data_IF_100925684466
#
_entry.id   IF_100925684466
#
_cell.length_a   1.000
_cell.length_b   1.000
_cell.length_c   1.000
_cell.angle_alpha   90.00
_cell.angle_beta   90.00
_cell.angle_gamma   90.00
#
_symmetry.space_group_name_H-M   'P 1'
#
loop_
_entity.id
_entity.type
_entity.pdbx_description
1 polymer ?
#
# COMPACT_ATOMS: atom_id res chain seq x y z
N UNK A 1 -2.64 6.66 -22.77
CA UNK A 1 -2.41 6.09 -21.52
C UNK A 1 -2.01 4.50 -21.59
N UNK A 2 -0.79 4.02 -22.25
CA UNK A 2 -0.63 2.49 -22.19
C UNK A 2 -1.26 1.55 -21.02
N UNK A 3 -2.27 0.56 -21.60
CA UNK A 3 -2.73 -0.07 -20.90
C UNK A 3 -1.92 -1.47 -20.31
N UNK A 4 -1.12 -1.33 -19.12
CA UNK A 4 0.02 -2.34 -18.92
C UNK A 4 -1.15 -3.38 -18.06
N UNK A 5 -0.96 -4.74 -18.66
CA UNK A 5 -1.65 -5.76 -18.19
C UNK A 5 -1.03 -6.25 -17.01
N UNK A 6 -1.62 -7.45 -16.45
CA UNK A 6 -0.83 -7.68 -14.89
C UNK A 6 0.83 -8.71 -15.42
N UNK A 7 0.24 -9.27 -16.55
CA UNK A 7 1.17 -10.30 -17.18
C UNK A 7 2.63 -9.28 -17.28
N UNK A 8 2.02 -8.43 -18.25
CA UNK A 8 3.33 -7.58 -18.17
C UNK A 8 4.22 -6.76 -17.63
N UNK A 9 2.95 -6.30 -16.45
CA UNK A 9 4.08 -5.69 -15.32
C UNK A 9 4.62 -7.16 -14.21
N UNK A 10 4.23 -8.10 -14.22
CA UNK A 10 5.17 -9.35 -13.65
C UNK A 10 6.25 -9.56 -14.58
N UNK A 11 6.09 -9.96 -15.68
CA UNK A 11 7.28 -9.76 -16.44
C UNK A 11 8.21 -9.03 -16.25
N UNK A 12 7.97 -7.89 -16.59
CA UNK A 12 8.69 -6.56 -16.36
C UNK A 12 9.72 -6.70 -14.96
N UNK A 13 8.75 -6.78 -14.17
CA UNK A 13 9.19 -6.21 -12.51
C UNK A 13 10.31 -7.68 -11.96
N UNK A 14 9.55 -8.84 -12.31
CA UNK A 14 10.89 -9.77 -12.30
C UNK A 14 12.16 -9.74 -12.73
N UNK A 15 12.28 -8.88 -13.81
CA UNK A 15 13.70 -8.54 -13.98
C UNK A 15 14.79 -7.93 -13.50
N UNK A 16 14.29 -7.55 -12.60
CA UNK A 16 14.54 -6.42 -11.16
C UNK A 16 14.76 -6.73 -9.96
N UNK A 17 14.51 -8.30 -9.89
CA UNK A 17 14.12 -9.10 -8.72
C UNK A 17 15.75 -9.42 -8.09
N UNK A 18 16.35 -8.86 -6.92
CA UNK A 18 18.33 -8.87 -6.48
C UNK A 18 18.68 -7.29 -7.04
N UNK A 19 18.00 -6.61 -7.76
CA UNK A 19 18.44 -5.49 -8.14
C UNK A 19 18.54 -4.42 -7.22
N UNK A 20 19.19 -3.25 -7.05
CA UNK A 20 19.63 -2.03 -5.96
C UNK A 20 18.37 -1.42 -6.78
N UNK A 21 17.21 -0.65 -6.38
CA UNK A 21 15.98 -0.18 -7.02
C UNK A 21 16.41 1.85 -6.96
N UNK A 22 17.69 2.17 -5.81
CA UNK A 22 18.21 2.90 -5.69
C UNK A 22 18.56 3.84 -6.97
N UNK A 23 19.08 2.42 -7.50
CA UNK A 23 20.26 2.76 -8.83
C UNK A 23 19.51 2.84 -10.05
N UNK A 24 18.19 2.09 -9.88
CA UNK A 24 17.07 2.15 -11.37
C UNK A 24 16.28 4.02 -10.94
N UNK A 25 16.39 4.37 -9.46
CA UNK A 25 15.34 5.84 -9.35
C UNK A 25 16.46 6.89 -10.15
N UNK A 26 18.16 6.08 -9.60
CA UNK A 26 18.57 7.84 -10.37
C UNK A 26 18.59 7.37 -12.05
N UNK A 27 18.99 6.32 -12.65
CA UNK A 27 17.94 5.94 -13.96
C UNK A 27 17.02 6.98 -14.48
N UNK A 28 15.99 6.77 -13.54
CA UNK A 28 14.58 7.43 -13.95
C UNK A 28 14.16 8.82 -13.36
N UNK A 29 14.82 9.12 -12.97
CA UNK A 29 15.13 10.95 -12.41
C UNK A 29 13.90 11.17 -11.23
N UNK A 30 14.32 10.04 -10.27
CA UNK A 30 12.96 9.54 -8.96
C UNK A 30 13.68 10.33 -7.97
N UNK A 31 13.42 11.29 -7.50
CA UNK A 31 14.35 12.05 -6.04
C UNK A 31 14.21 10.73 -5.20
N UNK A 32 14.89 10.12 -4.45
CA UNK A 32 14.94 9.86 -3.63
C UNK A 32 15.09 10.46 -2.01
N UNK A 33 15.26 11.30 -1.91
CA UNK A 33 15.69 12.66 -1.03
C UNK A 33 16.20 13.39 -1.40
N UNK A 34 15.52 14.83 -0.57
CA UNK A 34 15.60 16.18 -1.42
C UNK A 34 15.49 16.64 0.11
N UNK A 35 16.62 17.84 0.46
CA UNK A 35 16.62 18.85 1.48
C UNK A 35 16.32 18.28 3.00
N UNK A 36 16.90 17.24 3.62
CA UNK A 36 17.30 16.71 4.75
C UNK A 36 16.10 15.54 4.64
N UNK A 37 15.04 15.14 3.67
CA UNK A 37 14.29 14.71 3.61
C UNK A 37 13.60 13.59 2.73
N UNK A 38 13.82 12.15 2.95
CA UNK A 38 13.44 10.85 2.30
C UNK A 38 12.57 11.23 1.69
N UNK A 39 12.49 10.85 0.59
CA UNK A 39 10.68 10.80 -0.02
C UNK A 39 10.43 9.38 -0.06
N UNK A 40 9.24 9.35 1.21
CA UNK A 40 8.80 8.56 1.23
C UNK A 40 7.85 6.94 0.20
N UNK A 41 7.61 7.47 -0.74
CA UNK A 41 7.13 6.69 -1.80
C UNK A 41 8.02 6.64 -2.91
N UNK A 42 9.08 6.51 -3.12
CA UNK A 42 9.92 6.66 -4.01
C UNK A 42 10.07 5.33 -4.53
N UNK A 43 10.46 4.30 -3.76
CA UNK A 43 10.48 2.67 -4.16
C UNK A 43 9.30 2.50 -4.96
N UNK A 44 7.86 2.90 -4.59
CA UNK A 44 6.84 2.65 -5.14
C UNK A 44 6.47 3.42 -6.50
N UNK A 45 7.43 4.72 -6.68
CA UNK A 45 7.12 4.94 -7.83
C UNK A 45 8.20 4.41 -8.96
N UNK A 46 9.17 4.15 -8.57
CA UNK A 46 10.12 3.06 -9.33
C UNK A 46 9.76 1.94 -9.67
N UNK A 47 8.85 1.31 -8.85
CA UNK A 47 8.24 -0.09 -9.20
C UNK A 47 6.98 0.42 -10.06
N UNK A 48 6.56 0.98 -10.01
CA UNK A 48 5.47 1.68 -11.31
C UNK A 48 6.27 1.70 -12.70
N UNK A 49 7.29 2.61 -12.60
CA UNK A 49 7.79 2.97 -13.85
C UNK A 49 8.47 1.27 -14.25
N UNK A 50 9.52 0.25 -13.60
CA UNK A 50 9.62 -1.05 -14.05
C UNK A 50 8.13 -1.63 -14.34
N UNK A 51 7.21 -1.83 -13.78
CA UNK A 51 6.50 -2.40 -14.35
C UNK A 51 5.75 -1.55 -15.69
N UNK A 52 5.90 -0.63 -15.98
CA UNK A 52 5.97 0.03 -17.39
C UNK A 52 4.67 1.19 -17.09
N UNK A 53 4.27 1.13 -16.17
CA UNK A 53 2.80 2.34 -15.84
C UNK A 53 3.83 3.85 -15.76
N UNK A 54 2.81 4.59 -16.54
CA UNK A 54 3.01 5.77 -16.03
C UNK A 54 2.27 6.41 -14.53
N UNK A 55 3.10 7.50 -13.80
CA UNK A 55 2.48 7.91 -12.39
C UNK A 55 1.58 8.19 -12.65
N UNK A 56 0.33 8.41 -12.42
CA UNK A 56 -0.79 8.87 -11.99
C UNK A 56 -1.64 9.08 -10.59
N UNK A 57 -2.50 9.77 -10.33
CA UNK A 57 -2.98 10.13 -8.71
C UNK A 57 -4.05 9.54 -8.99
N UNK A 58 -4.69 8.62 -9.70
CA UNK A 58 -6.00 7.75 -9.83
C UNK A 58 -6.27 7.40 -8.72
N UNK A 59 -7.65 7.07 -8.17
CA UNK A 59 -8.41 5.92 -7.42
C UNK A 59 -8.50 4.84 -7.74
N UNK A 60 -8.51 4.56 -9.13
CA UNK A 60 -8.70 3.15 -9.70
C UNK A 60 -7.45 2.30 -9.41
N UNK A 61 -7.31 1.04 -9.93
CA UNK A 61 -6.77 0.34 -9.50
C UNK A 61 -5.18 0.82 -10.73
N UNK A 62 -3.99 0.36 -10.62
CA UNK A 62 -2.71 0.37 -11.36
C UNK A 62 -2.98 0.01 -12.65
N UNK A 63 -3.21 -0.66 -13.12
CA UNK A 63 -3.86 -1.27 -14.33
C UNK A 63 -4.55 -1.39 -14.55
N UNK A 64 -5.06 -2.53 -15.66
CA UNK A 64 -6.61 -2.69 -16.00
C UNK A 64 -7.24 -3.72 -14.97
N UNK A 65 -6.93 -4.56 -14.54
CA UNK A 65 -7.19 -5.50 -13.25
C UNK A 65 -6.30 -5.56 -12.32
N UNK A 66 -5.54 -4.65 -11.47
CA UNK A 66 -4.60 -5.02 -10.66
C UNK A 66 -3.54 -3.52 -10.10
N UNK A 67 -3.67 -3.75 -8.52
CA UNK A 67 -3.25 -2.95 -7.54
C UNK A 67 -1.46 -3.30 -7.76
N UNK A 68 -0.60 -2.54 -7.91
CA UNK A 68 0.75 -2.43 -7.50
C UNK A 68 1.12 -2.05 -5.91
N UNK A 69 1.57 -2.92 -4.81
CA UNK A 69 2.00 -2.71 -3.46
C UNK A 69 3.01 -3.13 -3.07
N UNK A 70 3.95 -1.80 -2.96
CA UNK A 70 5.06 -2.31 -2.20
C UNK A 70 5.69 -2.21 -0.97
N UNK A 71 5.89 -3.21 0.06
CA UNK A 71 6.51 -2.73 1.41
C UNK A 71 7.51 -3.45 1.87
N UNK A 72 8.33 -2.38 2.57
CA UNK A 72 9.78 -2.40 3.61
C UNK A 72 9.57 -4.13 4.04
N UNK A 73 11.10 -4.93 3.72
CA UNK A 73 11.30 -5.96 4.75
C UNK A 73 12.38 -5.71 5.34
N UNK A 74 12.56 -5.67 6.55
CA UNK A 74 13.92 -6.26 7.56
C UNK A 74 13.96 -7.91 8.06
N UNK A 75 15.36 -8.24 8.37
CA UNK A 75 15.62 -9.80 8.72
C UNK A 75 15.36 -8.65 10.53
N UNK A 76 15.13 -9.57 11.55
CA UNK A 76 14.73 -9.66 13.19
C UNK A 76 15.04 -11.27 13.68
N UNK A 77 15.31 -11.15 14.20
CA UNK A 77 16.15 -12.79 14.79
C UNK A 77 16.57 -13.51 13.61
N UNK A 78 17.08 -13.64 12.39
CA UNK A 78 16.95 -14.37 11.68
C UNK A 78 15.67 -14.20 10.66
N UNK A 79 14.85 -13.83 10.90
CA UNK A 79 13.39 -13.69 10.46
C UNK A 79 13.10 -12.35 9.28
N UNK A 80 13.05 -12.87 7.59
CA UNK A 80 12.53 -11.81 6.96
C UNK A 80 10.98 -11.18 7.89
N UNK A 81 10.53 -10.27 7.93
CA UNK A 81 9.28 -9.68 8.55
C UNK A 81 9.11 -8.14 7.56
N UNK A 82 7.90 -7.97 7.74
CA UNK A 82 7.18 -6.50 7.12
C UNK A 82 7.50 -5.79 8.78
N UNK A 83 8.49 -4.28 7.75
CA UNK A 83 8.72 -3.11 8.59
C UNK A 83 7.93 -2.19 8.63
N UNK A 84 6.87 -2.44 7.96
CA UNK A 84 5.88 -1.80 8.31
C UNK A 84 4.38 -1.97 7.89
N UNK A 85 3.35 -1.15 8.11
CA UNK A 85 1.86 -1.78 7.64
C UNK A 85 1.99 -1.17 5.93
N UNK A 86 0.75 -2.03 5.41
CA UNK A 86 0.91 -1.51 3.67
C UNK A 86 -0.19 -0.67 4.06
N UNK A 87 -0.43 0.23 3.06
CA UNK A 87 -1.86 1.40 2.85
C UNK A 87 -2.39 0.77 1.94
N UNK A 88 -3.82 0.42 1.95
CA UNK A 88 -5.01 -0.35 1.30
C UNK A 88 -5.60 1.02 0.22
N UNK A 89 -6.05 1.74 0.78
CA UNK A 89 -7.39 2.47 0.19
C UNK A 89 -7.66 3.99 1.29
N UNK A 90 -8.07 4.86 0.83
CA UNK A 90 -8.14 6.14 1.46
C UNK A 90 -9.65 5.87 2.04
N UNK A 91 -9.87 6.36 3.67
CA UNK A 91 -11.08 6.22 3.37
C UNK A 91 -11.77 7.07 3.20
N UNK A 92 -13.44 7.30 2.43
CA UNK A 92 -14.34 8.18 2.35
C UNK A 92 -15.51 7.77 3.99
N UNK A 93 -15.72 8.94 4.14
CA UNK A 93 -17.13 8.61 5.34
C UNK A 93 -18.08 8.38 4.55
N UNK A 94 -18.74 8.75 3.30
CA UNK A 94 -19.44 8.73 2.87
C UNK A 94 -19.70 7.42 2.24
N UNK A 95 -18.82 6.62 1.56
CA UNK A 95 -18.59 5.43 0.73
C UNK A 95 -18.40 4.74 1.70
N UNK A 96 -17.50 4.84 2.96
CA UNK A 96 -18.01 3.67 4.06
C UNK A 96 -19.61 3.38 4.93
N UNK A 97 -20.09 4.48 5.27
CA UNK A 97 -21.22 4.46 5.47
C UNK A 97 -22.08 3.78 4.42
N UNK A 98 -22.02 4.03 3.22
CA UNK A 98 -22.57 3.43 2.43
C UNK A 98 -22.74 1.63 1.60
N UNK A 99 -21.26 1.77 1.66
CA UNK A 99 -20.70 0.63 1.04
C UNK A 99 -20.36 -0.62 2.13
N UNK A 100 -20.78 -1.99 1.53
CA UNK A 100 -20.34 -3.60 1.75
C UNK A 100 -18.61 -3.43 1.65
N UNK A 101 -17.89 -4.59 2.07
CA UNK A 101 -16.66 -4.57 1.75
C UNK A 101 -16.76 -5.11 0.55
N UNK A 102 -17.16 -5.59 -0.10
CA UNK A 102 -17.20 -6.09 -1.42
C UNK A 102 -17.75 -4.79 -2.64
N UNK A 103 -18.10 -4.15 -2.42
CA UNK A 103 -18.52 -3.24 -3.31
C UNK A 103 -17.18 -1.48 -2.84
N UNK A 104 -16.23 -1.82 -2.16
CA UNK A 104 -15.60 -0.99 -1.33
C UNK A 104 -14.58 -1.07 -2.27
N UNK A 105 -13.88 0.37 -2.38
CA UNK A 105 -12.22 0.83 -2.79
C UNK A 105 -11.27 -0.39 -2.32
N UNK A 106 -11.44 -0.69 -0.80
CA UNK A 106 -10.70 -1.34 0.37
C UNK A 106 -10.95 -2.71 -0.86
N UNK A 107 -11.63 -3.44 -1.07
CA UNK A 107 -11.68 -5.14 -1.58
C UNK A 107 -11.40 -4.55 -3.08
N UNK A 108 -11.43 -3.48 -3.96
CA UNK A 108 -11.00 -2.92 -5.12
C UNK A 108 -9.33 -3.55 -5.55
N UNK A 109 -8.93 -2.98 -4.39
CA UNK A 109 -7.58 -2.77 -3.97
C UNK A 109 -6.84 -4.12 -3.84
N UNK A 110 -7.46 -4.85 -2.78
CA UNK A 110 -6.79 -5.95 -2.24
C UNK A 110 -7.24 -7.23 -2.76
N UNK A 111 -8.24 -7.47 -3.86
CA UNK A 111 -9.17 -8.43 -4.43
C UNK A 111 -7.82 -8.82 -5.75
N UNK A 112 -7.01 -8.40 -6.10
CA UNK A 112 -6.01 -8.78 -7.02
C UNK A 112 -4.98 -7.53 -7.33
N UNK A 113 -3.69 -8.26 -7.00
CA UNK A 113 -2.47 -7.50 -6.48
C UNK A 113 -1.00 -8.34 -7.26
N UNK A 114 -0.28 -6.59 -7.72
CA UNK A 114 1.36 -7.47 -7.50
C UNK A 114 2.01 -7.02 -6.25
N UNK A 115 2.17 -7.84 -5.07
CA UNK A 115 3.45 -7.42 -4.19
C UNK A 115 4.60 -7.73 -4.82
N UNK A 116 5.26 -6.32 -4.15
CA UNK A 116 6.65 -6.35 -4.42
C UNK A 116 7.34 -6.07 -2.66
N UNK A 117 8.10 -7.02 -2.44
CA UNK A 117 8.95 -7.02 -1.00
C UNK A 117 10.30 -6.06 -1.35
N UNK A 118 10.52 -5.30 -0.63
CA UNK A 118 11.57 -4.15 -0.79
C UNK A 118 12.52 -4.72 0.72
N UNK A 119 13.79 -4.49 0.38
CA UNK A 119 14.46 -4.92 1.85
C UNK A 119 15.05 -3.13 2.13
N UNK A 120 14.59 -3.37 3.34
CA UNK A 120 15.11 -1.90 4.27
C UNK A 120 16.23 -2.13 4.88
N UNK A 121 17.14 -1.04 4.55
CA UNK A 121 18.61 -1.35 4.89
C UNK A 121 18.94 0.09 5.73
N UNK A 122 17.85 0.01 6.39
CA UNK A 122 18.26 1.75 7.26
C UNK A 122 17.11 3.32 6.50
N UNK A 123 17.50 3.92 7.46
CA UNK A 123 17.09 5.47 7.19
C UNK A 123 18.24 6.03 6.48
N UNK A 124 17.60 6.86 5.00
CA UNK A 124 18.77 7.28 4.03
C UNK A 124 19.28 6.77 3.44
N UNK A 125 19.48 5.19 3.84
CA UNK A 125 20.49 4.51 2.93
C UNK A 125 20.33 4.61 1.53
N UNK A 126 21.50 4.54 1.47
CA UNK A 126 21.58 4.22 -0.51
C UNK A 126 21.22 2.46 -1.06
N UNK A 127 21.11 1.96 -0.47
CA UNK A 127 20.45 0.78 -1.46
C UNK A 127 19.01 0.39 -1.33
N UNK A 128 18.57 0.03 -1.97
CA UNK A 128 17.07 -1.02 -1.72
C UNK A 128 16.75 -2.04 -2.73
N UNK A 129 17.16 -3.19 -2.21
CA UNK A 129 17.05 -4.58 -2.87
C UNK A 129 15.94 -5.34 -3.10
N UNK A 130 15.20 -5.12 -4.44
CA UNK A 130 13.77 -5.60 -4.81
C UNK A 130 13.86 -7.74 -4.39
N UNK A 131 13.60 -7.97 -3.56
CA UNK A 131 13.56 -9.25 -2.88
C UNK A 131 12.76 -10.32 -3.58
N UNK A 132 11.28 -9.73 -3.99
CA UNK A 132 10.75 -10.91 -4.69
C UNK A 132 8.86 -9.60 -5.10
N UNK A 133 9.15 -10.24 -6.04
CA UNK A 133 7.81 -9.50 -7.06
C UNK A 133 6.64 -11.28 -7.05
N UNK A 134 5.42 -10.82 -6.39
CA UNK A 134 4.66 -11.90 -6.78
C UNK A 134 3.45 -11.33 -7.09
N UNK A 135 2.18 -12.33 -7.29
CA UNK A 135 0.83 -12.18 -8.00
C UNK A 135 -0.40 -12.55 -7.50
N UNK A 136 -1.71 -12.12 -6.05
CA UNK A 136 -2.35 -12.74 -5.76
C UNK A 136 -3.55 -11.91 -6.29
N UNK A 137 -4.58 -12.89 -6.16
CA UNK A 137 -5.99 -12.80 -6.39
C UNK A 137 -6.53 -13.40 -4.77
N UNK A 138 -7.24 -12.66 -4.42
CA UNK A 138 -8.53 -12.76 -3.31
C UNK A 138 -9.72 -13.42 -3.59
N UNK A 139 -10.21 -14.45 -3.45
CA UNK A 139 -11.88 -14.70 -3.75
C UNK A 139 -12.75 -13.96 -2.61
N UNK A 140 -14.01 -14.11 -2.95
CA UNK A 140 -14.96 -13.68 -1.67
C UNK A 140 -15.16 -14.91 -0.27
N UNK A 141 -14.90 -16.12 -1.09
CA UNK A 141 -15.02 -16.82 0.28
C UNK A 141 -13.83 -17.69 0.64
N UNK A 142 -12.16 -16.83 0.59
CA UNK A 142 -11.69 -17.19 1.13
C UNK A 142 -11.53 -16.69 2.14
N UNK A 143 -11.67 -17.75 3.55
CA UNK A 143 -11.39 -17.15 5.25
C UNK A 143 -10.54 -15.94 5.77
N UNK A 144 -9.64 -15.80 5.13
CA UNK A 144 -9.22 -14.79 5.41
C UNK A 144 -9.83 -13.18 5.07
N UNK A 145 -10.14 -13.44 3.85
CA UNK A 145 -11.31 -12.13 3.48
C UNK A 145 -12.91 -12.04 4.80
N UNK A 146 -13.16 -12.87 4.51
CA UNK A 146 -14.29 -13.32 5.85
C UNK A 146 -13.40 -12.49 6.68
N UNK A 147 -12.20 -12.48 7.70
CA UNK A 147 -11.89 -12.26 8.58
C UNK A 147 -11.36 -10.88 8.17
N UNK A 148 -11.24 -10.05 6.89
CA UNK A 148 -11.11 -9.08 6.83
C UNK A 148 -12.40 -8.20 6.84
N UNK A 149 -13.32 -8.73 5.97
CA UNK A 149 -14.67 -7.92 6.00
C UNK A 149 -15.49 -8.27 7.75
N UNK A 150 -14.83 -8.68 8.47
CA UNK A 150 -15.25 -8.24 9.53
C UNK A 150 -14.48 -7.38 9.93
N UNK A 151 -13.01 -7.22 10.19
CA UNK A 151 -12.97 -5.54 10.48
C UNK A 151 -13.14 -4.21 9.95
N UNK A 152 -13.66 -4.36 8.74
CA UNK A 152 -14.36 -4.02 7.52
C UNK A 152 -15.40 -3.05 8.16
N UNK A 153 -16.31 -3.94 8.68
CA UNK A 153 -17.58 -4.00 8.91
C UNK A 153 -17.32 -3.54 10.81
N UNK A 154 -16.41 -3.55 11.26
CA UNK A 154 -16.40 -3.27 12.89
C UNK A 154 -15.66 -1.72 12.84
N UNK A 155 -14.57 -0.98 11.68
CA UNK A 155 -14.46 -0.33 11.45
C UNK A 155 -15.74 0.74 11.21
N UNK A 156 -16.38 -0.05 10.12
CA UNK A 156 -17.65 0.97 9.52
C UNK A 156 -18.43 0.98 10.40
N UNK A 157 -19.01 0.11 11.26
CA UNK A 157 -19.76 0.60 12.26
C UNK A 157 -19.80 1.03 12.97
N UNK A 158 -18.64 1.52 13.84
CA UNK A 158 -17.60 2.60 14.32
C UNK A 158 -17.86 4.03 14.05
N UNK A 159 -17.64 4.09 12.83
CA UNK A 159 -18.24 5.21 11.84
C UNK A 159 -19.20 5.68 11.71
N UNK A 160 -20.56 5.08 11.90
CA UNK A 160 -21.62 5.25 11.66
C UNK A 160 -22.19 5.58 13.13
N UNK A 161 -21.58 4.68 14.47
CA UNK A 161 -22.16 5.48 15.68
C UNK A 161 -21.83 6.54 16.29
N UNK A 162 -20.09 6.63 15.97
CA UNK A 162 -19.68 7.66 16.59
C UNK A 162 -18.52 8.62 15.43
N UNK A 163 -18.96 8.61 14.48
CA UNK A 163 -17.55 9.58 13.47
C UNK A 163 -16.58 9.06 13.12
N UNK A 164 -16.07 9.83 12.15
CA UNK A 164 -14.49 9.50 11.83
C UNK A 164 -13.57 9.85 12.68
N UNK A 165 -13.40 10.78 13.61
CA UNK A 165 -12.71 11.15 14.71
C UNK A 165 -12.58 10.08 15.38
N UNK A 166 -13.56 9.02 15.68
CA UNK A 166 -13.70 8.05 16.15
C UNK A 166 -12.59 6.60 15.88
N UNK A 167 -12.51 6.56 14.68
CA UNK A 167 -11.79 5.52 14.40
C UNK A 167 -10.44 5.80 14.62
N UNK A 168 -9.78 4.59 15.15
CA UNK A 168 -8.59 4.29 15.99
C UNK A 168 -7.60 3.14 15.19
N UNK A 169 -6.83 3.09 15.28
CA UNK A 169 -5.20 2.08 15.21
C UNK A 169 -5.63 0.75 15.34
N UNK A 170 -6.11 0.72 16.55
CA UNK A 170 -6.38 -0.51 17.76
C UNK A 170 -7.69 -0.66 16.43
N UNK A 171 -8.40 -0.80 15.51
CA UNK A 171 -9.93 -1.37 15.11
C UNK A 171 -8.77 -2.19 14.01
N UNK A 172 -9.87 -3.51 14.24
CA UNK A 172 -9.72 -4.62 13.31
C UNK A 172 -8.22 -5.43 13.45
N UNK A 173 -8.68 -6.52 13.44
CA UNK A 173 -7.30 -7.31 13.12
C UNK A 173 -5.67 -7.98 12.62
N UNK A 174 -6.81 -7.75 10.93
CA UNK A 174 -6.11 -7.78 9.69
C UNK A 174 -6.00 -6.25 9.18
N UNK A 175 -6.69 -5.59 8.94
CA UNK A 175 -6.72 -4.12 8.41
C UNK A 175 -7.22 -3.08 9.56
N UNK A 176 -6.60 -1.81 9.75
CA UNK A 176 -6.57 -0.58 10.69
C UNK A 176 -7.21 0.14 9.46
N UNK A 177 -7.84 1.50 11.01
CA UNK A 177 -7.56 2.93 10.23
C UNK A 177 -6.55 3.80 10.69
N UNK A 178 -5.90 4.43 10.22
CA UNK A 178 -4.76 5.32 10.22
C UNK A 178 -4.71 6.74 9.83
N UNK A 179 -4.03 7.32 10.44
CA UNK A 179 -4.36 8.98 9.82
C UNK A 179 -3.23 8.94 8.31
N UNK A 180 -4.04 9.84 7.56
CA UNK A 180 -2.77 9.65 6.35
C UNK A 180 -2.42 11.15 6.10
N UNK A 181 -1.21 11.58 4.86
CA UNK A 181 -1.74 12.95 5.21
C UNK A 181 -0.08 13.71 5.79
N UNK A 182 0.36 15.00 5.23
CA UNK A 182 1.25 16.02 6.41
C UNK A 182 0.28 15.69 7.70
N UNK A 183 -0.98 16.26 7.85
CA UNK A 183 -1.50 17.32 8.92
C UNK A 183 -1.22 18.31 8.97
N UNK A 184 -1.56 19.04 10.18
CA UNK A 184 -0.76 20.38 10.79
C UNK A 184 -1.46 21.65 9.63
N UNK A 185 -0.97 22.73 9.81
CA UNK A 185 -1.00 24.08 9.17
C UNK A 185 -0.82 23.78 7.90
N UNK A 186 -1.86 24.67 6.48
CA UNK A 186 -1.43 24.81 5.17
C UNK A 186 -0.29 25.95 5.17
N UNK A 187 1.02 25.76 5.19
CA UNK A 187 2.01 27.00 4.92
C UNK A 187 1.86 28.37 3.86
N UNK A 188 0.82 27.81 2.70
CA UNK A 188 0.86 28.72 2.07
C UNK A 188 -1.26 29.70 2.51
N UNK A 189 -1.93 28.58 3.14
CA UNK A 189 -2.85 29.14 3.42
C UNK A 189 -3.28 29.56 4.92
N UNK A 190 -2.59 29.11 5.58
CA UNK A 190 -2.70 29.08 7.44
C UNK A 190 -3.77 28.41 7.65
N UNK A 191 -4.52 27.53 6.68
CA UNK A 191 -5.59 26.94 7.33
C UNK A 191 -5.50 25.39 7.84
N UNK A 192 -6.10 24.74 8.94
CA UNK A 192 -5.45 23.34 9.36
C UNK A 192 -6.07 22.61 8.25
N UNK A 193 -5.14 21.36 7.58
CA UNK A 193 -5.60 20.23 6.81
C UNK A 193 -6.16 19.40 7.34
N UNK A 194 -7.31 18.89 6.26
CA UNK A 194 -8.01 18.20 7.11
C UNK A 194 -7.69 16.93 7.65
N UNK A 195 -8.17 16.17 8.26
CA UNK A 195 -7.63 14.93 8.91
C UNK A 195 -8.13 13.73 8.19
N UNK A 196 -7.57 13.19 7.25
CA UNK A 196 -7.28 12.48 6.55
C UNK A 196 -7.07 10.93 7.16
N UNK A 197 -7.80 9.87 6.47
CA UNK A 197 -7.93 8.50 7.05
C UNK A 197 -7.25 7.40 5.82
N UNK A 198 -6.93 6.28 5.82
CA UNK A 198 -6.94 5.37 5.12
C UNK A 198 -6.70 3.79 5.87
N UNK A 199 -7.27 2.53 5.17
CA UNK A 199 -7.35 1.44 5.53
C UNK A 199 -6.01 1.24 5.18
N UNK A 200 -5.14 0.62 6.51
CA UNK A 200 -3.86 -0.67 6.12
C UNK A 200 -3.78 -1.84 6.66
N UNK A 201 -3.31 -2.93 6.11
CA UNK A 201 -3.09 -3.98 6.33
C UNK A 201 -1.98 -3.73 7.17
N UNK A 202 -2.24 -4.71 8.48
CA UNK A 202 -1.12 -4.94 9.95
C UNK A 202 -0.06 -5.43 9.00
N UNK A 203 1.09 -5.56 9.84
CA UNK A 203 2.08 -6.15 9.71
C UNK A 203 2.08 -7.95 9.83
N UNK A 204 1.06 -8.49 10.41
CA UNK A 204 0.44 -9.59 10.39
C UNK A 204 -0.38 -9.92 9.23
N UNK A 205 -1.27 -9.38 8.22
CA UNK A 205 -1.66 -9.63 6.80
C UNK A 205 -0.66 -9.35 5.86
N UNK A 206 0.22 -8.30 5.89
CA UNK A 206 1.23 -8.28 5.23
C UNK A 206 2.12 -9.58 5.28
N UNK A 207 2.37 -10.09 6.40
CA UNK A 207 3.26 -11.00 6.76
C UNK A 207 2.93 -12.46 5.68
N UNK A 208 1.04 -12.56 5.98
CA UNK A 208 0.67 -13.62 5.03
C UNK A 208 0.60 -13.60 3.49
N UNK A 209 0.32 -12.29 3.32
CA UNK A 209 0.37 -12.01 2.04
C UNK A 209 1.78 -12.45 1.56
N UNK A 210 3.33 -11.75 2.17
CA UNK A 210 4.07 -12.09 1.59
C UNK A 210 4.23 -14.05 1.48
N UNK A 211 4.05 -14.72 2.50
CA UNK A 211 4.18 -16.32 2.73
C UNK A 211 3.01 -16.79 1.58
N UNK A 212 2.11 -16.30 0.98
CA UNK A 212 0.95 -16.83 0.17
C UNK A 212 1.65 -16.25 -1.29
N UNK A 213 2.31 -15.46 -1.32
CA UNK A 213 3.49 -14.90 -2.74
C UNK A 213 4.24 -16.04 -3.14
N UNK A 214 4.72 -16.88 -2.25
CA UNK A 214 5.90 -17.94 -1.89
C UNK A 214 5.55 -19.12 -3.39
#
# INVERSE_FOLDING_TARGET
MQIITRATAMQNLKKYVGRDLRELAKQHGITTYETGKQNKGWKGLVLERLAGLETNISKAPNGLSYELKSVAFRYTNGLLKPKETMAIAMINAEELKGQSFFESHCWAKLKSMIFCAVMWHGKNAQKAELLKVASLDFTKDDELIQEITTDYDLIRKKLIANGFDFLKSADGKWIQARTKGTGGINPRTGIPRPKTRAFYARTCLVKMIFEMAG
#
